data_IF_578096827130
#
_entry.id   IF_578096827130
#
_cell.length_a   1.000
_cell.length_b   1.000
_cell.length_c   1.000
_cell.angle_alpha   90.00
_cell.angle_beta   90.00
_cell.angle_gamma   90.00
#
_symmetry.space_group_name_H-M   'P 1'
#
loop_
_entity.id
_entity.type
_entity.pdbx_description
1 polymer ?
#
# COMPACT_ATOMS: atom_id res chain seq x y z
N UNK A 1 11.46 62.52 19.26
CA UNK A 1 12.29 61.25 20.32
C UNK A 1 12.54 60.36 19.08
N UNK A 2 14.08 59.75 19.15
CA UNK A 2 14.43 59.11 17.70
C UNK A 2 13.98 57.59 18.38
N UNK A 3 14.14 56.70 17.04
CA UNK A 3 14.89 56.12 16.25
C UNK A 3 14.38 55.12 15.24
N UNK A 4 14.99 54.90 14.47
CA UNK A 4 15.28 54.19 13.06
C UNK A 4 15.23 52.16 13.94
N UNK A 5 15.63 51.39 12.29
CA UNK A 5 14.89 51.13 11.46
C UNK A 5 14.97 49.25 11.54
N UNK A 6 14.44 48.64 10.39
CA UNK A 6 14.29 47.78 9.49
C UNK A 6 15.29 46.22 10.27
N UNK A 7 14.47 45.40 9.81
CA UNK A 7 15.28 44.00 9.00
C UNK A 7 15.73 42.91 9.35
N UNK A 8 14.96 41.61 9.74
CA UNK A 8 16.12 40.41 10.03
C UNK A 8 15.31 39.28 9.55
N UNK A 9 15.94 39.32 8.49
CA UNK A 9 15.41 37.80 7.55
C UNK A 9 16.79 37.04 7.94
N UNK A 10 16.61 35.76 8.23
CA UNK A 10 17.73 34.77 8.22
C UNK A 10 18.22 34.22 7.06
N UNK A 11 19.33 34.79 6.86
CA UNK A 11 20.07 34.21 5.68
C UNK A 11 20.77 33.19 6.08
N UNK A 12 20.40 31.96 4.97
CA UNK A 12 20.96 30.72 4.85
C UNK A 12 22.27 30.11 5.82
N UNK A 13 22.30 29.11 5.77
CA UNK A 13 23.99 28.43 5.90
C UNK A 13 23.91 27.45 5.05
N UNK A 14 24.25 27.28 3.39
CA UNK A 14 25.17 25.98 2.75
C UNK A 14 25.81 26.13 3.19
N UNK A 15 26.52 24.75 3.50
CA UNK A 15 28.06 24.12 3.55
C UNK A 15 27.92 23.48 4.77
N UNK A 16 27.36 21.98 4.99
CA UNK A 16 27.80 21.11 5.53
C UNK A 16 27.20 19.60 4.62
N UNK A 17 28.33 20.25 3.49
CA UNK A 17 28.17 18.69 2.40
C UNK A 17 29.39 17.54 3.09
N UNK A 18 29.16 16.25 3.20
CA UNK A 18 29.66 15.19 4.14
C UNK A 18 29.76 15.14 5.01
N UNK A 19 29.90 13.29 5.29
CA UNK A 19 29.32 12.65 6.30
C UNK A 19 28.10 12.49 6.81
N UNK A 20 27.26 11.87 6.82
CA UNK A 20 27.51 10.46 6.88
C UNK A 20 26.44 9.35 6.14
N UNK A 21 27.17 9.12 4.76
CA UNK A 21 26.09 7.70 3.95
C UNK A 21 26.88 6.37 5.40
N UNK A 22 25.83 5.69 5.38
CA UNK A 22 26.04 4.31 5.83
C UNK A 22 25.40 4.28 7.50
N UNK A 23 24.00 4.00 7.71
CA UNK A 23 23.66 2.85 8.77
C UNK A 23 22.67 1.90 7.99
N UNK A 24 23.77 0.88 7.51
CA UNK A 24 23.33 -0.23 7.00
C UNK A 24 24.48 -1.20 7.33
N UNK A 25 24.43 -1.88 8.42
CA UNK A 25 25.53 -2.60 8.64
C UNK A 25 24.73 -4.20 9.56
N UNK A 26 24.33 -4.98 8.95
CA UNK A 26 25.29 -6.51 8.73
C UNK A 26 26.44 -6.32 9.02
N UNK A 27 26.59 -6.75 10.32
CA UNK A 27 27.59 -7.62 10.75
C UNK A 27 27.46 -8.73 10.83
N UNK A 28 28.00 -9.00 9.33
CA UNK A 28 28.40 -10.51 8.93
C UNK A 28 30.10 -10.83 8.76
N UNK A 29 30.39 -11.61 9.68
CA UNK A 29 31.58 -12.57 9.48
C UNK A 29 32.90 -12.02 9.37
N UNK A 30 34.32 -12.75 10.18
CA UNK A 30 34.84 -13.36 10.10
C UNK A 30 35.64 -13.67 11.10
N UNK A 31 36.09 -14.77 11.85
CA UNK A 31 37.40 -15.41 12.23
C UNK A 31 37.85 -15.81 13.44
N UNK A 32 38.26 -16.17 14.58
CA UNK A 32 39.35 -17.20 15.19
C UNK A 32 38.59 -17.39 16.68
N UNK A 33 38.75 -18.25 17.06
CA UNK A 33 39.82 -19.95 16.96
C UNK A 33 39.45 -20.54 18.35
N UNK A 34 39.66 -21.63 18.71
CA UNK A 34 39.26 -22.78 19.65
C UNK A 34 38.00 -23.34 20.00
N UNK A 35 37.48 -24.51 20.14
CA UNK A 35 38.58 -25.67 20.96
C UNK A 35 37.29 -25.56 22.06
N UNK A 36 36.60 -26.77 22.13
CA UNK A 36 36.39 -28.49 22.22
C UNK A 36 35.84 -29.09 21.85
N UNK A 37 36.17 -30.26 22.11
CA UNK A 37 35.05 -31.70 21.61
C UNK A 37 34.28 -31.73 22.82
N UNK A 38 33.73 -32.59 22.37
CA UNK A 38 33.33 -34.50 22.99
C UNK A 38 32.39 -35.14 21.19
N UNK A 39 32.73 -35.72 20.45
CA UNK A 39 32.46 -37.39 21.08
C UNK A 39 31.04 -38.35 21.28
N UNK A 40 30.34 -38.96 20.25
CA UNK A 40 29.46 -39.73 20.28
C UNK A 40 29.36 -40.43 18.68
N UNK A 41 28.97 -41.26 18.74
CA UNK A 41 28.95 -42.31 17.49
C UNK A 41 27.90 -42.83 17.48
N UNK A 42 26.90 -42.97 16.72
CA UNK A 42 25.87 -43.98 16.80
C UNK A 42 25.65 -44.11 15.35
N UNK A 43 25.81 -45.21 14.45
CA UNK A 43 25.19 -46.18 13.64
C UNK A 43 24.20 -45.89 12.64
N UNK A 44 24.97 -46.32 11.22
CA UNK A 44 23.90 -46.43 10.27
C UNK A 44 23.45 -47.45 10.12
N UNK A 45 22.06 -48.09 9.91
CA UNK A 45 22.21 -49.05 8.86
C UNK A 45 21.35 -48.51 7.93
N UNK A 46 21.73 -49.40 6.01
CA UNK A 46 20.96 -49.29 5.47
C UNK A 46 20.37 -50.57 5.24
N UNK A 47 18.89 -50.82 4.72
CA UNK A 47 17.72 -51.65 3.95
C UNK A 47 16.94 -50.96 3.13
N UNK A 48 17.06 -51.79 1.55
CA UNK A 48 16.14 -51.63 0.93
C UNK A 48 14.13 -51.69 1.11
N UNK A 49 14.07 -51.39 0.42
CA UNK A 49 12.94 -52.32 -0.42
C UNK A 49 11.86 -51.77 -1.72
N UNK A 50 12.40 -51.91 -3.00
CA UNK A 50 11.50 -52.08 -3.72
C UNK A 50 9.68 -52.58 -3.75
N UNK A 51 9.06 -51.96 -4.33
CA UNK A 51 7.42 -52.57 -4.70
C UNK A 51 6.59 -52.02 -5.51
N UNK A 52 6.85 -52.34 -7.04
CA UNK A 52 6.55 -52.75 -7.87
C UNK A 52 5.15 -53.27 -7.96
N UNK A 53 3.90 -52.27 -8.37
CA UNK A 53 2.75 -53.10 -8.92
C UNK A 53 1.92 -52.09 -9.45
N UNK A 54 1.08 -52.30 -10.63
CA UNK A 54 0.02 -52.08 -11.56
C UNK A 54 -1.39 -51.05 -11.45
N UNK A 55 -0.94 -50.24 -12.71
CA UNK A 55 -2.06 -50.11 -13.67
C UNK A 55 -3.37 -50.71 -13.85
N UNK A 56 -3.90 -50.39 -14.53
CA UNK A 56 -5.20 -50.09 -14.59
C UNK A 56 -5.90 -48.95 -13.88
N UNK A 57 -6.95 -47.86 -14.44
CA UNK A 57 -8.06 -47.82 -15.15
C UNK A 57 -8.96 -47.06 -15.63
N UNK A 58 -8.81 -46.16 -17.06
CA UNK A 58 -9.63 -45.23 -17.72
C UNK A 58 -10.27 -45.44 -18.05
N UNK A 59 -11.55 -44.68 -18.39
CA UNK A 59 -12.90 -44.75 -19.11
C UNK A 59 -12.75 -43.49 -19.57
N UNK A 60 -12.55 -43.69 -20.68
CA UNK A 60 -12.82 -42.74 -22.63
C UNK A 60 -13.90 -42.43 -22.36
N UNK A 61 -15.13 -41.45 -22.53
CA UNK A 61 -15.72 -41.27 -23.18
C UNK A 61 -15.94 -40.12 -23.81
N UNK A 62 -15.36 -40.04 -25.06
CA UNK A 62 -15.94 -39.19 -26.46
C UNK A 62 -17.00 -39.75 -26.38
N UNK A 63 -18.17 -38.31 -26.76
CA UNK A 63 -19.03 -38.65 -28.19
C UNK A 63 -19.73 -37.01 -27.71
N UNK A 64 -18.87 -35.93 -29.06
CA UNK A 64 -19.78 -35.23 -29.35
C UNK A 64 -21.00 -35.39 -30.27
N UNK A 65 -22.23 -34.55 -30.06
CA UNK A 65 -23.02 -33.94 -30.62
C UNK A 65 -24.60 -33.32 -29.84
N UNK A 66 -24.48 -32.17 -29.87
CA UNK A 66 -25.96 -31.57 -30.24
C UNK A 66 -25.39 -29.81 -30.53
N UNK A 67 -25.54 -29.91 -31.49
CA UNK A 67 -25.60 -28.52 -32.30
C UNK A 67 -27.27 -28.34 -32.19
N UNK A 68 -27.66 -27.58 -32.00
CA UNK A 68 -28.66 -26.49 -32.18
C UNK A 68 -29.73 -25.25 -31.58
N UNK A 69 -28.22 -24.41 -32.14
CA UNK A 69 -29.21 -23.03 -32.62
C UNK A 69 -30.09 -22.24 -31.41
N UNK A 70 -29.53 -20.92 -31.10
CA UNK A 70 -30.38 -19.89 -30.67
C UNK A 70 -29.56 -18.70 -31.07
N UNK A 71 -30.26 -18.04 -32.30
CA UNK A 71 -29.62 -16.74 -32.88
C UNK A 71 -29.01 -15.97 -32.42
N UNK A 72 -28.43 -15.30 -33.05
CA UNK A 72 -27.86 -13.35 -33.68
C UNK A 72 -28.73 -12.88 -33.02
N UNK A 73 -28.98 -11.57 -32.42
CA UNK A 73 -29.38 -10.20 -32.35
C UNK A 73 -28.23 -9.31 -31.64
N UNK A 74 -27.84 -8.83 -32.65
CA UNK A 74 -26.90 -7.90 -33.16
C UNK A 74 -27.94 -6.49 -32.51
N UNK A 75 -26.82 -5.14 -32.38
CA UNK A 75 -27.14 -4.11 -31.90
C UNK A 75 -27.79 -3.46 -30.75
N UNK A 76 -27.15 -2.91 -30.09
CA UNK A 76 -27.33 -1.67 -29.30
C UNK A 76 -25.89 -0.75 -28.93
N UNK A 77 -25.44 -0.08 -30.31
CA UNK A 77 -24.15 0.44 -29.57
C UNK A 77 -25.08 1.84 -29.50
N UNK A 78 -23.89 2.67 -28.59
CA UNK A 78 -24.59 4.07 -28.39
C UNK A 78 -25.19 4.12 -26.54
N UNK A 79 -24.38 4.03 -25.57
CA UNK A 79 -24.45 5.26 -25.15
C UNK A 79 -23.18 5.60 -24.29
N UNK A 80 -22.55 6.38 -25.06
CA UNK A 80 -21.73 7.54 -24.77
C UNK A 80 -22.11 8.70 -24.15
N UNK A 81 -22.99 8.61 -22.80
CA UNK A 81 -23.31 9.45 -21.84
C UNK A 81 -22.24 10.28 -21.47
N UNK A 82 -21.54 11.13 -21.95
CA UNK A 82 -20.43 11.77 -21.56
C UNK A 82 -21.60 13.16 -20.81
N UNK A 83 -22.17 12.38 -19.02
CA UNK A 83 -22.48 13.34 -18.15
C UNK A 83 -21.88 14.27 -17.98
N UNK A 84 -21.79 15.48 -18.04
CA UNK A 84 -21.85 16.80 -17.67
C UNK A 84 -22.66 17.06 -17.36
N UNK A 85 -23.24 16.79 -16.39
CA UNK A 85 -24.60 17.29 -15.70
C UNK A 85 -23.95 18.20 -14.30
N UNK A 86 -24.04 19.58 -14.30
CA UNK A 86 -23.82 20.38 -13.34
C UNK A 86 -25.54 20.43 -12.57
N UNK A 87 -25.31 19.91 -11.64
CA UNK A 87 -26.63 19.87 -10.67
C UNK A 87 -26.54 19.25 -9.40
N UNK A 88 -25.95 20.69 -8.38
CA UNK A 88 -25.97 20.33 -6.81
C UNK A 88 -26.03 18.73 -6.39
N UNK A 89 -25.48 17.99 -6.43
CA UNK A 89 -25.00 17.27 -5.79
C UNK A 89 -23.29 16.88 -5.56
N UNK A 90 -23.49 17.08 -4.10
CA UNK A 90 -22.03 16.68 -3.40
C UNK A 90 -21.20 16.27 -4.16
N UNK A 91 -20.19 16.12 -4.16
CA UNK A 91 -19.11 15.01 -5.22
C UNK A 91 -19.02 14.16 -4.78
N UNK A 92 -19.13 12.90 -5.08
CA UNK A 92 -18.79 12.06 -4.46
C UNK A 92 -17.38 11.73 -4.15
N UNK A 93 -16.96 10.25 -2.88
CA UNK A 93 -15.71 10.86 -2.28
C UNK A 93 -14.93 9.46 -2.85
N UNK A 94 -13.64 9.58 -3.21
CA UNK A 94 -12.71 9.22 -4.03
C UNK A 94 -12.34 9.23 -5.26
N UNK A 95 -12.90 10.46 -5.75
CA UNK A 95 -13.20 10.79 -7.32
C UNK A 95 -11.70 11.42 -7.64
N UNK A 96 -11.25 11.19 -8.70
CA UNK A 96 -9.73 11.82 -8.55
C UNK A 96 -9.97 12.94 -9.63
N UNK A 97 -9.54 14.02 -10.20
CA UNK A 97 -9.31 15.50 -11.43
C UNK A 97 -8.09 15.30 -11.41
N UNK A 98 -7.38 15.21 -13.17
CA UNK A 98 -6.45 15.43 -12.93
C UNK A 98 -6.35 17.37 -13.04
N UNK A 99 -5.19 17.93 -12.60
CA UNK A 99 -5.30 19.42 -12.84
C UNK A 99 -4.00 20.35 -13.09
N UNK A 100 -2.98 18.97 -13.11
CA UNK A 100 -1.58 19.25 -13.87
C UNK A 100 -1.39 18.01 -14.68
N UNK A 101 0.29 18.02 -15.42
CA UNK A 101 0.71 17.24 -16.02
C UNK A 101 1.09 15.51 -14.78
N UNK A 102 0.11 14.35 -14.89
CA UNK A 102 0.22 13.48 -13.97
C UNK A 102 0.55 14.19 -12.20
N UNK A 103 -1.04 14.94 -12.28
CA UNK A 103 -1.11 15.64 -10.81
C UNK A 103 -3.00 15.61 -10.89
N UNK A 104 -2.81 14.66 -9.71
CA UNK A 104 -4.06 14.53 -9.43
C UNK A 104 -4.65 14.87 -7.80
N UNK A 105 -6.17 15.14 -7.88
CA UNK A 105 -6.91 15.84 -6.40
C UNK A 105 -7.56 14.98 -6.56
N UNK A 106 -7.74 14.46 -5.22
CA UNK A 106 -8.91 13.78 -5.01
C UNK A 106 -10.39 14.68 -4.66
N UNK A 107 -11.49 14.45 -4.43
CA UNK A 107 -12.90 14.98 -3.78
C UNK A 107 -12.65 15.26 -2.93
N UNK A 108 -11.85 15.07 -1.57
CA UNK A 108 -11.57 15.93 -0.23
C UNK A 108 -9.97 16.77 -0.21
N UNK A 109 -9.47 16.64 -1.33
CA UNK A 109 -8.55 17.57 -1.93
C UNK A 109 -7.57 17.35 -1.67
N UNK A 110 -7.03 16.09 -1.68
CA UNK A 110 -5.94 15.39 -1.49
C UNK A 110 -5.28 15.35 -2.80
N UNK A 111 -3.54 16.00 -3.35
CA UNK A 111 -2.98 15.57 -4.17
C UNK A 111 -1.84 14.57 -4.33
N UNK A 112 -2.04 14.13 -5.30
CA UNK A 112 -1.15 12.94 -5.90
C UNK A 112 0.09 13.29 -6.88
N UNK A 113 0.67 13.57 -7.01
CA UNK A 113 1.88 13.97 -7.94
C UNK A 113 2.94 12.88 -8.22
N UNK A 114 4.06 13.49 -8.64
CA UNK A 114 4.90 12.05 -9.20
C UNK A 114 5.76 12.21 -8.38
N UNK A 115 6.42 11.24 -8.22
CA UNK A 115 7.81 10.79 -7.09
C UNK A 115 7.15 9.67 -6.48
N UNK A 116 8.12 9.06 -5.27
CA UNK A 116 8.08 8.11 -4.67
C UNK A 116 9.15 6.96 -5.40
N UNK A 117 9.22 5.92 -4.46
CA UNK A 117 10.32 4.31 -5.68
C UNK A 117 9.24 3.99 -6.91
N UNK A 118 7.75 4.29 -6.75
CA UNK A 118 6.97 3.84 -7.52
C UNK A 118 7.07 5.05 -8.84
N UNK A 119 7.75 6.05 -8.64
CA UNK A 119 7.07 6.59 -9.76
C UNK A 119 6.09 8.42 -9.33
N UNK A 120 4.67 7.55 -8.95
CA UNK A 120 4.11 8.33 -8.72
C UNK A 120 3.54 8.00 -7.63
N UNK A 121 3.10 8.96 -6.77
CA UNK A 121 2.30 9.03 -4.94
C UNK A 121 1.24 7.82 -5.14
N UNK A 122 0.05 8.42 -6.28
CA UNK A 122 -0.95 7.51 -6.63
C UNK A 122 -0.57 5.89 -7.09
N UNK A 123 0.22 5.53 -7.66
CA UNK A 123 0.66 4.23 -8.16
C UNK A 123 1.28 3.77 -6.27
N UNK A 124 2.17 4.35 -5.46
CA UNK A 124 2.34 4.17 -4.26
C UNK A 124 1.66 3.39 -3.61
N UNK A 125 0.29 4.83 -3.65
CA UNK A 125 -0.68 4.23 -2.49
C UNK A 125 -1.19 3.12 -3.16
N UNK A 126 -1.80 2.77 -4.00
CA UNK A 126 -2.09 1.78 -4.82
C UNK A 126 -1.46 0.35 -4.68
N UNK A 127 -0.79 0.44 -4.70
CA UNK A 127 0.97 -0.85 -3.77
C UNK A 127 -0.42 -0.98 -2.68
N UNK A 128 -0.72 -0.54 -1.53
CA UNK A 128 -1.61 -0.92 -0.48
C UNK A 128 -2.76 -2.02 -0.64
N UNK A 129 -3.26 -1.50 -2.35
CA UNK A 129 -4.58 -3.00 -2.50
C UNK A 129 -4.14 -3.96 -2.13
N UNK A 130 -2.83 -4.73 -2.60
CA UNK A 130 -2.56 -5.85 -2.35
C UNK A 130 -1.97 -6.44 -2.16
N UNK A 131 -1.21 -7.50 -1.33
CA UNK A 131 -0.76 -8.13 -0.15
C UNK A 131 0.77 -8.36 -1.00
N UNK A 132 2.05 -8.14 -0.16
CA UNK A 132 2.99 -8.52 -0.63
C UNK A 132 4.09 -9.07 0.46
N UNK A 133 3.92 -10.55 -0.08
CA UNK A 133 4.72 -11.10 0.96
C UNK A 133 6.06 -10.87 0.98
N UNK A 134 6.81 -10.11 0.14
CA UNK A 134 8.50 -9.85 0.62
C UNK A 134 8.53 -9.00 1.73
N UNK A 135 7.44 -8.33 2.00
CA UNK A 135 7.12 -7.55 3.33
C UNK A 135 7.75 -8.00 4.48
N UNK A 136 7.81 -7.91 5.38
CA UNK A 136 7.51 -8.43 6.86
C UNK A 136 6.41 -8.04 7.49
N UNK A 137 6.17 -6.77 7.16
CA UNK A 137 4.50 -6.10 7.63
C UNK A 137 4.20 -4.92 6.37
N UNK A 138 2.97 -5.09 6.31
CA UNK A 138 2.49 -3.68 5.39
C UNK A 138 0.87 -3.79 6.09
N UNK A 139 0.25 -2.51 5.71
CA UNK A 139 -1.37 -2.12 5.50
C UNK A 139 -1.63 -3.05 4.02
N UNK A 140 -2.62 -3.03 4.17
CA UNK A 140 -3.65 -3.77 2.98
C UNK A 140 -5.02 -3.39 2.83
N UNK A 141 -5.13 -2.13 2.07
CA UNK A 141 -7.00 -1.96 2.15
C UNK A 141 -7.68 -3.34 1.32
N UNK A 142 -8.96 -3.12 1.71
CA UNK A 142 -9.60 -3.92 1.48
C UNK A 142 -10.77 -2.82 0.40
N UNK A 143 -11.58 -3.55 -0.64
CA UNK A 143 -11.89 -2.90 -1.82
C UNK A 143 -11.25 -2.44 -3.10
N UNK A 144 -12.14 -2.36 -4.21
CA UNK A 144 -11.30 -1.64 -5.50
C UNK A 144 -10.98 -0.15 -5.11
N UNK A 145 -10.05 0.07 -6.18
CA UNK A 145 -9.50 1.77 -6.09
C UNK A 145 -10.48 2.51 -5.50
N UNK A 146 -11.64 2.71 -6.62
CA UNK A 146 -12.63 3.54 -5.88
C UNK A 146 -13.46 4.26 -4.24
N UNK A 147 -13.19 2.64 -3.66
CA UNK A 147 -13.93 2.45 -2.92
C UNK A 147 -12.46 3.07 -1.88
N UNK A 148 -11.42 2.26 -1.91
CA UNK A 148 -9.65 2.69 -1.22
C UNK A 148 -9.75 4.03 -1.36
N UNK A 149 -9.76 5.16 -2.23
CA UNK A 149 -9.70 6.65 -2.26
C UNK A 149 -10.82 6.90 -1.80
N UNK A 150 -11.92 6.35 -1.45
CA UNK A 150 -12.96 7.15 -0.70
C UNK A 150 -13.09 6.91 1.05
N UNK A 151 -12.35 5.84 0.84
CA UNK A 151 -11.92 5.86 2.35
C UNK A 151 -10.71 6.63 2.62
N UNK A 152 -10.08 6.97 2.22
CA UNK A 152 -8.89 7.78 2.26
C UNK A 152 -9.38 9.48 2.41
N UNK A 153 -10.22 9.73 1.44
CA UNK A 153 -10.89 10.94 1.66
C UNK A 153 -11.46 11.25 2.74
N UNK A 154 -12.68 10.34 3.28
CA UNK A 154 -13.07 10.12 4.44
C UNK A 154 -12.52 9.89 5.68
N UNK A 155 -11.26 9.89 5.79
CA UNK A 155 -10.15 9.84 6.94
C UNK A 155 -9.77 11.54 6.64
N UNK A 156 -8.98 11.67 5.34
CA UNK A 156 -9.28 13.32 5.28
C UNK A 156 -9.75 14.59 5.67
N UNK A 157 -11.15 14.12 5.48
CA UNK A 157 -12.16 14.78 5.76
C UNK A 157 -12.36 15.23 7.49
N UNK A 158 -12.12 13.74 8.27
CA UNK A 158 -11.50 13.86 9.99
C UNK A 158 -10.53 14.48 10.56
N UNK A 159 -9.66 14.49 9.64
CA UNK A 159 -8.43 15.75 9.49
C UNK A 159 -8.58 16.91 9.73
N UNK A 160 -9.63 17.31 8.30
CA UNK A 160 -9.57 18.70 8.47
C UNK A 160 -10.98 19.46 9.39
N UNK A 161 -11.19 18.26 9.70
CA UNK A 161 -12.55 18.78 10.80
C UNK A 161 -11.93 19.19 12.48
N UNK A 162 -10.70 18.40 12.41
CA UNK A 162 -9.72 18.24 13.61
C UNK A 162 -10.81 17.24 14.62
N UNK A 163 -11.38 16.43 14.06
CA UNK A 163 -11.72 14.85 14.90
C UNK A 163 -10.85 13.96 16.17
N UNK A 164 -11.58 14.30 17.33
CA UNK A 164 -11.30 13.16 17.81
C UNK A 164 -10.68 11.67 17.70
N UNK A 165 -10.59 11.51 16.41
CA UNK A 165 -10.37 10.17 16.12
C UNK A 165 -9.12 10.19 15.48
N UNK A 166 -8.49 11.59 15.04
CA UNK A 166 -7.24 11.52 14.27
C UNK A 166 -5.91 11.71 15.46
N UNK A 167 -5.02 10.95 15.48
CA UNK A 167 -3.54 11.72 15.98
C UNK A 167 -2.62 12.00 14.75
N UNK A 168 -1.81 13.26 15.21
CA UNK A 168 -0.96 14.04 14.24
C UNK A 168 0.37 13.72 14.90
N UNK A 169 0.93 13.41 14.01
CA UNK A 169 2.58 13.87 14.52
C UNK A 169 3.52 14.31 13.50
N UNK A 170 4.39 14.82 13.89
CA UNK A 170 5.31 15.73 12.84
C UNK A 170 6.70 14.64 12.61
N UNK A 171 7.03 14.80 11.81
CA UNK A 171 8.06 13.73 11.62
C UNK A 171 9.21 14.61 10.35
N UNK A 172 9.96 15.65 10.69
CA UNK A 172 10.32 16.16 10.34
C UNK A 172 10.17 17.81 9.42
N UNK A 173 10.15 17.39 7.36
CA UNK A 173 9.13 18.25 6.98
C UNK A 173 7.30 17.42 6.37
N UNK A 174 7.25 16.40 7.20
CA UNK A 174 6.49 15.40 7.07
C UNK A 174 5.15 15.90 8.10
N UNK A 175 3.78 15.59 7.95
CA UNK A 175 3.01 15.21 8.37
C UNK A 175 2.23 13.73 8.71
N UNK A 176 2.50 13.19 9.87
CA UNK A 176 1.62 12.06 9.89
C UNK A 176 0.37 12.09 10.31
N UNK A 177 -1.09 11.33 9.94
CA UNK A 177 -1.97 11.41 10.26
C UNK A 177 -2.23 10.11 10.57
N UNK A 178 -2.56 8.92 11.81
CA UNK A 178 -3.34 7.85 11.87
C UNK A 178 -5.22 8.10 12.37
N UNK A 179 -5.87 7.83 11.75
CA UNK A 179 -7.38 8.23 11.64
C UNK A 179 -7.83 6.71 11.78
N UNK A 180 -8.98 6.70 12.90
CA UNK A 180 -9.75 5.69 13.29
C UNK A 180 -10.95 5.81 12.44
N UNK A 181 -11.09 4.69 11.18
CA UNK A 181 -12.70 5.13 10.40
C UNK A 181 -13.87 4.08 11.65
N UNK A 182 -13.34 3.53 12.47
CA UNK A 182 -14.20 2.85 13.53
C UNK A 182 -15.28 1.92 12.72
N UNK A 183 -14.55 1.22 11.44
CA UNK A 183 -14.82 -0.11 10.41
C UNK A 183 -13.47 -0.45 10.26
N UNK A 184 -14.01 -1.99 10.05
CA UNK A 184 -12.72 -2.55 8.53
C UNK A 184 -12.07 -1.72 7.50
N UNK A 185 -11.05 -1.55 7.26
CA UNK A 185 -11.02 -0.50 5.82
C UNK A 185 -9.47 -1.83 5.83
N UNK A 186 -9.19 -2.62 5.59
CA UNK A 186 -7.77 -3.46 5.31
C UNK A 186 -7.62 -4.45 6.51
N UNK A 187 -6.52 -4.71 6.04
CA UNK A 187 -5.90 -5.65 7.45
C UNK A 187 -4.10 -5.86 7.07
N UNK A 188 -3.55 -6.42 8.01
CA UNK A 188 -1.90 -6.26 8.50
C UNK A 188 -1.76 -7.40 7.58
N UNK A 189 -1.68 -7.17 6.27
CA UNK A 189 -0.65 -8.05 5.70
C UNK A 189 0.87 -8.22 5.30
N UNK A 190 1.79 -9.10 4.33
CA UNK A 190 3.18 -9.10 4.14
C UNK A 190 3.17 -10.54 5.12
N UNK A 191 4.58 -11.06 5.46
CA UNK A 191 4.90 -12.44 6.27
C UNK A 191 3.88 -12.53 7.78
N UNK A 192 4.16 -11.55 8.13
CA UNK A 192 3.35 -11.48 9.74
C UNK A 192 2.09 -11.23 9.84
N UNK A 193 1.59 -10.42 8.57
CA UNK A 193 -0.02 -10.71 8.30
C UNK A 193 -0.37 -11.83 8.01
N UNK A 194 0.06 -12.44 6.79
CA UNK A 194 0.12 -14.37 6.82
C UNK A 194 -0.04 -15.03 7.87
N UNK A 195 0.72 -14.96 8.80
CA UNK A 195 1.10 -16.14 10.16
C UNK A 195 0.23 -15.60 10.87
N UNK A 196 -0.25 -14.42 11.43
CA UNK A 196 -1.30 -14.01 11.84
C UNK A 196 -2.97 -14.04 11.19
N UNK A 197 -3.48 -14.66 10.15
CA UNK A 197 -4.37 -14.76 9.48
C UNK A 197 -5.04 -13.38 9.38
N UNK A 198 -4.28 -12.72 8.68
CA UNK A 198 -4.64 -10.89 8.24
C UNK A 198 -5.40 -10.05 9.33
N UNK A 199 -5.37 -9.57 10.40
CA UNK A 199 -5.50 -9.08 11.35
C UNK A 199 -6.25 -7.95 10.89
N UNK A 200 -7.57 -7.46 11.01
CA UNK A 200 -8.33 -6.26 10.60
C UNK A 200 -7.54 -5.02 11.12
N UNK A 201 -7.40 -4.15 10.00
CA UNK A 201 -7.42 -2.52 10.18
C UNK A 201 -8.55 -2.10 10.35
N UNK A 202 -8.82 -0.72 11.37
CA UNK A 202 -9.55 0.14 11.23
C UNK A 202 -8.92 1.65 10.89
N UNK A 203 -7.75 1.89 10.84
CA UNK A 203 -7.09 3.06 10.49
C UNK A 203 -6.25 2.92 9.36
N UNK A 204 -6.71 4.48 9.04
CA UNK A 204 -5.24 4.56 7.98
C UNK A 204 -4.71 5.47 8.61
N UNK A 205 -3.76 5.32 8.31
CA UNK A 205 -2.39 6.24 8.44
C UNK A 205 -2.17 7.10 6.83
N UNK A 206 -1.70 8.59 6.69
CA UNK A 206 -2.14 9.22 5.76
C UNK A 206 -0.49 10.25 6.47
N UNK A 207 0.72 9.69 5.27
CA UNK A 207 1.63 10.35 5.60
C UNK A 207 1.78 11.89 4.28
N UNK A 208 1.64 13.20 5.01
CA UNK A 208 1.91 13.95 3.30
C UNK A 208 2.92 15.05 3.90
N UNK A 209 2.90 16.15 2.72
CA UNK A 209 4.17 16.98 2.64
C UNK A 209 3.30 18.37 1.82
N UNK A 210 4.14 19.28 2.34
CA UNK A 210 3.32 21.04 1.60
C UNK A 210 1.58 20.65 1.74
N UNK A 211 1.17 20.80 3.03
CA UNK A 211 -0.51 20.39 3.43
C UNK A 211 -1.11 20.02 2.88
N UNK A 212 -1.32 19.39 2.00
CA UNK A 212 -2.17 18.05 1.13
C UNK A 212 -1.66 17.14 0.36
N UNK A 213 -0.08 17.10 0.28
CA UNK A 213 0.22 16.42 -0.60
C UNK A 213 0.59 14.95 -0.16
N UNK A 214 0.19 14.04 -0.97
CA UNK A 214 0.32 12.70 -0.46
C UNK A 214 1.86 11.99 -0.49
N UNK A 215 2.66 11.51 0.27
CA UNK A 215 3.47 11.13 0.61
C UNK A 215 2.86 8.93 0.06
N UNK A 216 2.28 9.11 1.07
CA UNK A 216 1.55 7.91 1.34
C UNK A 216 0.73 7.17 1.82
N UNK A 217 -0.46 6.42 1.93
CA UNK A 217 -1.70 6.32 2.74
C UNK A 217 -1.97 4.89 2.74
N UNK A 218 -1.87 3.93 3.78
CA UNK A 218 -2.24 2.90 4.04
C UNK A 218 -2.87 2.35 5.50
N UNK A 219 -3.58 1.26 5.43
CA UNK A 219 -4.09 0.55 6.52
C UNK A 219 -2.93 0.32 7.72
N UNK A 220 -3.92 0.54 8.85
CA UNK A 220 -2.95 0.07 10.27
C UNK A 220 -3.67 -0.03 11.33
N UNK A 221 -2.80 -1.51 12.47
CA UNK A 221 -4.03 -1.48 13.36
C UNK A 221 -3.05 -0.45 14.72
N UNK A 222 -1.88 0.01 14.43
CA UNK A 222 -1.29 0.69 15.32
C UNK A 222 -1.72 1.98 15.57
#
# INVERSE_FOLDING_TARGET
>A
MSNAPQSGQPKWNKWRLLAFLLLVGIAWAVRSFESESEDATVERPETATAAEVAADDAPTVDLTEELSAVSVEQENVDQVENESATGNAKPKLGQLREVGKKVFVSTAGLKYGPGSADGHRLLHVMQHAEDDLEKPIHGVFEGNKEEILAAIDEAWLLVKEKSKQVKTEEQGDRQVFTIDLKRRVGYTGGEVGKRKNHPACTKIRIVIEDENEVVSAYPTDR
#
